data_IF_481829148720
#
_entry.id   IF_481829148720
#
_cell.length_a   1.000
_cell.length_b   1.000
_cell.length_c   1.000
_cell.angle_alpha   90.00
_cell.angle_beta   90.00
_cell.angle_gamma   90.00
#
_symmetry.space_group_name_H-M   'P 1'
#
loop_
_entity.id
_entity.type
_entity.pdbx_description
1 polymer ?
#
# COMPACT_ATOMS: atom_id res chain seq x y z
N UNK A 1 -27.18 13.05 -12.25
CA UNK A 1 -26.16 12.76 -12.85
C UNK A 1 -25.88 11.20 -13.20
N UNK A 2 -26.55 10.54 -13.95
CA UNK A 2 -26.07 8.60 -13.88
C UNK A 2 -24.57 8.78 -14.27
N UNK A 3 -24.12 8.03 -13.15
CA UNK A 3 -22.33 7.58 -13.62
C UNK A 3 -22.36 6.74 -14.12
N UNK A 4 -21.94 6.54 -15.12
CA UNK A 4 -22.01 5.64 -16.28
C UNK A 4 -21.17 3.95 -15.56
N UNK A 5 -21.35 3.33 -15.33
CA UNK A 5 -20.59 2.14 -14.79
C UNK A 5 -19.47 2.03 -16.06
N UNK A 6 -18.39 1.99 -15.83
CA UNK A 6 -17.51 1.84 -16.81
C UNK A 6 -17.20 -0.01 -16.17
N UNK A 7 -17.18 -0.65 -17.40
CA UNK A 7 -16.76 -2.02 -16.73
C UNK A 7 -15.38 -1.71 -16.15
N UNK A 8 -14.30 -2.42 -15.97
CA UNK A 8 -13.15 -2.57 -15.12
C UNK A 8 -12.17 -2.92 -16.39
N UNK A 9 -12.99 -3.76 -17.64
CA UNK A 9 -11.77 -3.77 -18.62
C UNK A 9 -11.90 -2.74 -19.26
N UNK A 10 -13.19 -1.81 -20.22
CA UNK A 10 -13.07 -0.71 -19.97
C UNK A 10 -12.04 0.36 -19.32
N UNK A 11 -11.95 0.48 -18.24
CA UNK A 11 -11.27 1.35 -17.48
C UNK A 11 -9.96 0.82 -17.56
N UNK A 12 -9.68 -0.28 -17.32
CA UNK A 12 -8.50 -0.99 -17.85
C UNK A 12 -7.31 -0.66 -19.03
N UNK A 13 -8.53 -0.63 -19.93
CA UNK A 13 -8.40 -0.32 -21.45
C UNK A 13 -8.10 1.10 -22.04
N UNK A 14 -8.37 1.98 -21.66
CA UNK A 14 -8.29 3.35 -21.00
C UNK A 14 -7.12 3.93 -20.49
N UNK A 15 -6.54 3.16 -19.32
CA UNK A 15 -5.39 3.43 -18.68
C UNK A 15 -4.15 2.79 -19.59
N UNK A 16 -4.45 1.73 -20.52
CA UNK A 16 -2.74 1.72 -21.73
C UNK A 16 -2.90 2.14 -22.40
N UNK A 17 -3.18 3.72 -22.94
CA UNK A 17 -3.94 4.13 -24.27
C UNK A 17 -2.63 5.44 -23.93
N UNK A 18 -1.80 4.94 -23.53
CA UNK A 18 -0.85 6.14 -23.34
C UNK A 18 0.36 5.92 -23.71
N UNK A 19 1.72 6.18 -24.27
CA UNK A 19 2.67 6.25 -24.42
C UNK A 19 3.90 5.93 -23.79
N UNK A 20 3.60 5.18 -22.49
CA UNK A 20 4.58 4.87 -21.60
C UNK A 20 4.93 3.60 -22.35
N UNK A 21 6.56 3.39 -21.46
CA UNK A 21 6.94 2.25 -22.43
C UNK A 21 7.08 1.15 -20.94
N UNK A 22 6.59 1.47 -20.21
CA UNK A 22 6.14 0.80 -18.70
C UNK A 22 5.22 1.23 -18.39
N UNK A 23 4.11 0.24 -17.63
CA UNK A 23 2.73 0.75 -17.00
C UNK A 23 3.17 0.31 -15.35
N UNK A 24 3.31 1.28 -14.50
CA UNK A 24 2.18 0.41 -13.26
C UNK A 24 1.21 0.99 -12.31
N UNK A 25 0.40 0.07 -12.32
CA UNK A 25 -1.06 0.56 -11.30
C UNK A 25 -0.89 -0.22 -9.83
N UNK A 26 -1.43 0.93 -8.90
CA UNK A 26 -1.00 1.05 -7.64
C UNK A 26 -2.77 1.17 -7.30
N UNK A 27 -3.51 0.30 -6.79
CA UNK A 27 -4.76 -0.07 -5.82
C UNK A 27 -4.33 0.10 -4.31
N UNK A 28 -4.95 0.84 -3.99
CA UNK A 28 -4.91 1.21 -2.31
C UNK A 28 -6.19 0.57 -2.18
N UNK A 29 -6.02 0.13 -0.53
CA UNK A 29 -6.99 -0.46 0.05
C UNK A 29 -8.24 -1.89 -0.89
N UNK A 30 -6.75 -2.50 -1.18
CA UNK A 30 -7.64 -3.38 -2.87
C UNK A 30 -8.67 -4.16 -2.13
N UNK A 31 -8.59 -4.57 -0.88
CA UNK A 31 -9.60 -5.81 -0.38
C UNK A 31 -10.73 -5.19 -0.47
N UNK A 32 -11.15 -4.05 -0.19
CA UNK A 32 -12.54 -3.38 -0.38
C UNK A 32 -12.98 -3.78 -1.69
N UNK A 33 -12.09 -3.57 -3.09
CA UNK A 33 -12.68 -3.77 -4.02
C UNK A 33 -12.66 -4.84 -4.28
N UNK A 34 -12.21 -5.74 -3.65
CA UNK A 34 -12.20 -7.17 -4.13
C UNK A 34 -12.99 -7.73 -3.19
N UNK A 35 -13.96 -7.29 -2.12
CA UNK A 35 -14.62 -7.79 -1.42
C UNK A 35 -15.97 -7.50 -1.68
N UNK A 36 -16.33 -6.38 -2.62
CA UNK A 36 -17.51 -6.00 -3.03
C UNK A 36 -17.49 -6.43 -4.35
N UNK A 37 -16.63 -6.86 -5.29
CA UNK A 37 -17.45 -7.23 -6.59
C UNK A 37 -16.17 -7.98 -7.12
N UNK A 38 -16.43 -9.33 -7.01
CA UNK A 38 -15.55 -10.95 -7.76
C UNK A 38 -14.90 -10.43 -9.40
N UNK A 39 -15.78 -9.67 -10.33
CA UNK A 39 -15.27 -9.03 -11.49
C UNK A 39 -14.15 -8.68 -11.23
N UNK A 40 -13.56 -7.60 -10.12
CA UNK A 40 -12.78 -6.78 -10.03
C UNK A 40 -11.43 -7.69 -9.95
N UNK A 41 -11.05 -9.23 -9.85
CA UNK A 41 -10.30 -10.10 -9.46
C UNK A 41 -9.94 -10.68 -10.63
N UNK A 42 -11.53 -10.55 -11.56
CA UNK A 42 -10.99 -11.38 -12.89
C UNK A 42 -10.45 -10.75 -14.15
N UNK A 43 -10.48 -9.21 -13.84
CA UNK A 43 -10.27 -8.11 -14.85
C UNK A 43 -8.82 -7.62 -14.26
N UNK A 44 -8.54 -7.55 -13.12
CA UNK A 44 -7.15 -7.69 -12.61
C UNK A 44 -6.30 -8.84 -13.44
N UNK A 45 -6.55 -10.21 -13.35
CA UNK A 45 -6.01 -11.50 -13.64
C UNK A 45 -6.11 -11.22 -15.36
N UNK A 46 -7.09 -10.99 -16.04
CA UNK A 46 -7.05 -10.62 -17.10
C UNK A 46 -6.00 -9.84 -18.16
N UNK A 47 -6.13 -8.95 -17.09
CA UNK A 47 -4.49 -7.66 -17.35
C UNK A 47 -3.49 -8.34 -17.18
N UNK A 48 -3.24 -9.06 -16.12
CA UNK A 48 -1.70 -9.95 -15.77
C UNK A 48 -1.48 -10.58 -17.41
N UNK A 49 -2.56 -11.53 -17.78
CA UNK A 49 -2.36 -12.44 -18.74
C UNK A 49 -2.64 -12.11 -20.38
N UNK A 50 -2.94 -11.15 -20.78
CA UNK A 50 -3.35 -11.09 -21.81
C UNK A 50 -1.95 -10.24 -22.22
N UNK A 51 -1.31 -9.75 -21.73
CA UNK A 51 0.08 -8.88 -22.19
C UNK A 51 -0.52 -8.12 -23.25
N UNK A 52 -1.69 -7.28 -22.81
CA UNK A 52 -2.79 -6.23 -23.67
C UNK A 52 -2.17 -4.58 -23.67
N UNK A 53 -0.83 -4.83 -23.05
CA UNK A 53 0.36 -3.94 -23.06
C UNK A 53 1.45 -4.24 -23.66
N UNK A 54 2.11 -3.29 -24.51
CA UNK A 54 3.45 -3.73 -25.49
C UNK A 54 4.40 -3.71 -24.45
N UNK A 55 4.30 -3.16 -23.06
CA UNK A 55 5.78 -3.31 -22.40
C UNK A 55 5.23 -4.24 -21.12
N UNK A 56 6.36 -4.14 -20.27
CA UNK A 56 6.04 -4.55 -19.00
C UNK A 56 4.68 -3.59 -18.30
N UNK A 57 4.02 -4.51 -17.64
CA UNK A 57 3.17 -4.37 -16.52
C UNK A 57 3.15 -4.58 -15.04
N UNK A 58 3.82 -3.78 -14.35
CA UNK A 58 3.16 -3.93 -13.07
C UNK A 58 2.10 -3.59 -11.91
N UNK A 59 1.51 -4.24 -11.17
CA UNK A 59 0.02 -4.15 -10.21
C UNK A 59 0.67 -4.56 -8.96
N UNK A 60 0.63 -3.42 -8.22
CA UNK A 60 0.70 -3.69 -6.54
C UNK A 60 -0.90 -3.47 -5.84
N UNK A 61 -1.07 -4.29 -5.32
CA UNK A 61 -2.47 -4.34 -4.39
C UNK A 61 -2.05 -3.65 -3.15
N UNK A 62 -2.63 -2.46 -2.71
CA UNK A 62 -2.07 -2.38 -0.84
C UNK A 62 -3.19 -2.72 -0.32
N UNK A 63 -2.93 -3.24 0.55
CA UNK A 63 -3.65 -2.93 1.85
C UNK A 63 -3.39 -2.83 3.38
N UNK A 64 -4.15 -2.25 3.90
CA UNK A 64 -4.24 -1.82 5.28
C UNK A 64 -4.02 -3.23 6.23
N UNK A 65 -4.57 -4.17 5.68
CA UNK A 65 -5.33 -5.71 6.75
C UNK A 65 -4.23 -6.81 6.43
N UNK A 66 -3.60 -7.05 7.26
CA UNK A 66 -2.90 -8.34 7.30
C UNK A 66 -3.25 -9.17 6.98
N UNK A 67 -3.87 -9.51 7.89
CA UNK A 67 -5.25 -10.73 7.86
C UNK A 67 -5.80 -11.26 6.50
N UNK A 68 -6.45 -10.05 6.17
CA UNK A 68 -6.83 -10.45 4.47
C UNK A 68 -5.81 -10.61 3.63
N UNK A 69 -4.57 -9.97 3.48
CA UNK A 69 -3.53 -10.08 3.05
C UNK A 69 -3.01 -11.87 3.30
N UNK A 70 -3.19 -12.47 3.84
CA UNK A 70 -1.90 -13.34 3.78
C UNK A 70 -2.94 -15.02 4.45
N UNK A 71 -4.30 -14.75 4.51
CA UNK A 71 -5.41 -15.63 4.73
C UNK A 71 -6.65 -15.43 3.83
N UNK A 72 -7.85 -14.26 3.43
CA UNK A 72 -8.37 -14.03 2.57
C UNK A 72 -8.46 -13.53 1.17
N UNK A 73 -7.18 -13.06 1.02
CA UNK A 73 -6.82 -12.68 -0.40
C UNK A 73 -6.58 -14.55 -1.57
N UNK A 74 -6.25 -15.58 -0.61
CA UNK A 74 -6.25 -16.66 -1.39
C UNK A 74 -7.36 -16.87 -1.78
N UNK A 75 -8.38 -16.89 -0.99
CA UNK A 75 -9.91 -17.66 -1.18
C UNK A 75 -10.71 -16.53 -1.80
N UNK A 76 -10.14 -14.97 -2.41
CA UNK A 76 -10.71 -13.94 -3.04
C UNK A 76 -9.90 -14.21 -4.59
N UNK A 77 -8.84 -14.18 -4.69
CA UNK A 77 -8.38 -14.91 -5.80
C UNK A 77 -8.01 -16.25 -6.30
N UNK A 78 -8.61 -17.41 -5.61
CA UNK A 78 -9.13 -18.60 -5.78
C UNK A 78 -7.27 -19.49 -6.73
N UNK A 79 -7.65 -19.64 -7.51
CA UNK A 79 -6.15 -20.20 -8.08
C UNK A 79 -5.64 -19.24 -9.14
N UNK A 80 -6.33 -18.29 -9.58
CA UNK A 80 -5.13 -16.99 -10.16
C UNK A 80 -4.46 -16.37 -8.34
N UNK A 81 -4.62 -17.13 -6.99
CA UNK A 81 -3.32 -16.46 -6.44
C UNK A 81 -1.57 -16.94 -6.53
N UNK A 82 -1.94 -17.87 -7.06
CA UNK A 82 -0.52 -18.77 -7.47
C UNK A 82 -0.03 -17.85 -8.93
N UNK A 83 -0.71 -16.76 -9.52
CA UNK A 83 -0.29 -15.41 -9.99
C UNK A 83 0.56 -14.51 -9.76
N UNK A 84 0.17 -14.24 -7.74
CA UNK A 84 0.95 -13.19 -7.39
C UNK A 84 2.11 -13.08 -7.25
N UNK A 85 2.88 -12.21 -7.85
CA UNK A 85 4.29 -12.72 -7.92
C UNK A 85 5.09 -12.54 -6.64
N UNK A 86 4.71 -11.50 -5.87
CA UNK A 86 5.42 -11.45 -4.24
C UNK A 86 4.32 -10.91 -3.41
N UNK A 87 4.24 -11.37 -2.24
CA UNK A 87 3.65 -10.56 -1.00
C UNK A 87 4.55 -10.01 -0.16
N UNK A 88 4.54 -9.14 -0.02
CA UNK A 88 5.22 -8.21 1.15
C UNK A 88 4.92 -7.51 2.38
N UNK A 89 5.20 -7.66 3.76
CA UNK A 89 4.71 -7.10 4.26
C UNK A 89 5.25 -5.75 4.55
N UNK A 90 5.23 -4.65 4.92
CA UNK A 90 5.77 -3.38 4.70
C UNK A 90 5.91 -3.47 6.34
N UNK A 91 7.37 -3.47 6.68
CA UNK A 91 7.66 -3.15 8.32
C UNK A 91 7.29 -1.54 8.57
N UNK A 92 7.00 -1.70 10.36
CA UNK A 92 7.59 -0.17 10.86
C UNK A 92 9.14 -0.09 10.72
N UNK A 93 9.70 0.70 10.78
CA UNK A 93 10.81 1.75 10.78
C UNK A 93 11.55 1.26 12.16
N UNK A 94 12.77 0.55 12.30
CA UNK A 94 13.50 -0.10 13.23
C UNK A 94 14.02 1.19 13.74
N UNK A 95 14.66 0.70 15.35
CA UNK A 95 15.59 2.14 15.99
C UNK A 95 16.10 2.95 15.14
N UNK A 96 16.91 2.28 14.67
CA UNK A 96 18.19 2.66 13.66
C UNK A 96 17.45 3.48 12.74
N UNK A 97 16.75 3.22 11.86
CA UNK A 97 16.23 4.25 10.66
C UNK A 97 15.46 5.06 11.57
N UNK A 98 14.60 5.33 12.55
CA UNK A 98 14.52 6.14 13.79
C UNK A 98 15.72 7.25 14.05
N UNK A 99 16.31 6.79 14.84
CA UNK A 99 17.69 7.73 15.03
C UNK A 99 18.29 8.24 13.57
N UNK A 100 18.02 7.93 12.65
CA UNK A 100 18.26 8.27 11.14
C UNK A 100 17.31 9.91 10.91
N UNK A 101 15.77 9.01 11.24
CA UNK A 101 15.00 9.90 10.98
C UNK A 101 15.01 11.15 11.72
N UNK A 102 15.24 10.95 12.84
CA UNK A 102 15.95 12.63 13.94
C UNK A 102 17.73 12.50 13.93
N UNK A 103 18.00 13.47 13.11
CA UNK A 103 19.58 13.31 13.24
C UNK A 103 19.77 14.37 14.15
N UNK A 104 19.25 15.08 14.74
CA UNK A 104 19.38 16.55 15.34
C UNK A 104 18.85 15.79 16.75
N UNK A 105 18.71 14.93 17.00
CA UNK A 105 18.05 14.34 18.80
C UNK A 105 19.07 13.03 19.26
N UNK A 106 19.13 13.45 20.25
CA UNK A 106 20.13 12.49 21.36
C UNK A 106 19.39 11.35 21.23
N UNK A 107 20.66 9.95 21.75
CA UNK A 107 19.66 8.59 21.20
C UNK A 107 18.83 8.42 22.25
N UNK A 108 19.31 9.19 23.55
CA UNK A 108 18.12 8.71 24.57
C UNK A 108 16.95 9.41 24.21
N UNK A 109 16.51 10.49 23.42
CA UNK A 109 15.51 10.72 23.06
C UNK A 109 15.14 10.39 22.14
N UNK A 110 15.45 9.51 20.70
CA UNK A 110 15.12 8.70 20.30
C UNK A 110 14.99 6.98 20.55
N UNK A 111 15.38 6.82 21.86
CA UNK A 111 14.80 5.56 22.49
C UNK A 111 12.84 5.50 23.11
N UNK A 112 13.45 7.21 23.67
CA UNK A 112 11.89 7.26 24.51
C UNK A 112 11.09 7.53 23.39
N UNK A 113 10.97 8.04 22.34
CA UNK A 113 9.99 8.46 20.91
C UNK A 113 9.99 6.64 20.73
N UNK A 114 10.70 5.84 20.28
CA UNK A 114 10.78 4.65 20.00
C UNK A 114 10.28 3.89 20.69
N UNK A 115 9.86 3.81 22.13
CA UNK A 115 9.35 3.11 23.11
C UNK A 115 7.84 3.51 23.28
N UNK A 116 7.68 4.93 22.75
CA UNK A 116 6.60 5.36 22.81
C UNK A 116 5.27 5.02 21.43
N UNK A 117 5.72 5.56 20.06
CA UNK A 117 5.50 5.74 19.02
C UNK A 117 5.80 4.52 18.04
N UNK A 118 6.65 3.62 18.52
CA UNK A 118 7.27 2.52 18.06
C UNK A 118 7.84 3.16 16.49
N UNK A 119 8.15 2.50 15.55
CA UNK A 119 8.49 2.67 14.11
C UNK A 119 7.73 3.16 13.05
N UNK A 120 6.34 3.24 13.46
CA UNK A 120 5.18 4.06 12.53
C UNK A 120 5.46 5.28 11.81
N UNK A 121 5.47 5.12 10.61
CA UNK A 121 6.14 6.50 10.11
C UNK A 121 5.24 7.38 10.05
N UNK A 122 3.75 7.58 9.82
CA UNK A 122 2.51 8.45 10.34
C UNK A 122 3.21 9.09 11.29
N UNK A 123 3.35 8.52 12.64
CA UNK A 123 3.69 8.88 13.99
C UNK A 123 4.94 9.98 13.77
N UNK A 124 6.29 9.31 13.60
CA UNK A 124 7.47 9.92 12.86
C UNK A 124 7.18 10.88 12.22
N UNK A 125 6.65 11.50 11.11
CA UNK A 125 6.37 12.44 10.27
C UNK A 125 5.53 13.53 11.19
N UNK A 126 4.55 13.10 11.82
CA UNK A 126 3.89 14.14 12.92
C UNK A 126 4.80 14.41 13.91
N UNK A 127 5.97 13.89 14.48
CA UNK A 127 6.40 14.13 15.23
C UNK A 127 7.09 15.66 15.26
N UNK A 128 7.01 16.37 16.16
CA UNK A 128 8.49 17.95 15.92
C UNK A 128 8.86 17.93 16.74
N UNK A 129 10.27 17.82 16.30
CA UNK A 129 11.56 17.66 17.25
C UNK A 129 11.56 19.33 18.27
N UNK A 130 11.20 20.63 17.09
CA UNK A 130 11.28 21.80 17.89
C UNK A 130 10.57 21.53 19.44
N UNK A 131 9.41 21.00 20.01
CA UNK A 131 8.97 21.36 20.67
C UNK A 131 8.97 19.64 21.93
N UNK A 132 8.64 19.98 23.18
CA UNK A 132 9.12 18.85 24.39
C UNK A 132 8.53 17.90 23.96
N UNK A 133 8.89 16.74 24.00
CA UNK A 133 8.20 15.35 24.12
C UNK A 133 6.69 15.16 24.72
N UNK A 134 6.62 16.11 25.87
CA UNK A 134 4.99 15.48 26.61
C UNK A 134 4.08 16.33 25.67
N UNK A 135 4.15 17.89 24.84
CA UNK A 135 3.68 18.40 23.83
C UNK A 135 3.48 17.13 22.45
N UNK A 136 4.46 16.59 21.92
CA UNK A 136 4.35 15.97 20.94
C UNK A 136 3.08 14.74 21.27
N UNK A 137 3.00 13.94 22.46
CA UNK A 137 2.27 13.04 22.92
C UNK A 137 0.75 13.44 23.11
N UNK A 138 0.92 15.04 23.44
CA UNK A 138 -0.55 15.80 23.38
C UNK A 138 -0.91 15.43 22.29
N UNK A 139 0.16 15.97 21.07
CA UNK A 139 -0.80 16.71 19.95
C UNK A 139 -0.61 15.21 18.89
N UNK A 140 -0.20 13.83 19.77
CA UNK A 140 -0.46 12.54 18.91
C UNK A 140 -1.81 11.68 19.43
N UNK A 141 -2.18 12.04 20.39
CA UNK A 141 -3.40 11.54 20.95
C UNK A 141 -4.94 12.35 20.91
#
# INVERSE_FOLDING_TARGET
MKLSRYSYDEFFNRVKSGDASKLVIVIDEAQYAIKRDPEFVKSILKLKMKRLYPGPVMIILASSSIVWATQDAKDAFGDGFRRIDVLHKVEDLNFLEVVRTFPALSVSDCIRIYGTIGGVPGFMEAWNPEISYRENIYRLV
#
